data_IF_094634923456
#
_entry.id   IF_094634923456
#
_cell.length_a   1.000
_cell.length_b   1.000
_cell.length_c   1.000
_cell.angle_alpha   90.00
_cell.angle_beta   90.00
_cell.angle_gamma   90.00
#
_symmetry.space_group_name_H-M   'P 1'
#
loop_
_entity.id
_entity.type
_entity.pdbx_description
1 polymer ?
#
# COMPACT_ATOMS: atom_id res chain seq x y z
N UNK A 1 -30.49 8.52 -24.80
CA UNK A 1 -31.28 8.50 -23.32
C UNK A 1 -30.39 7.65 -22.33
N UNK A 2 -29.27 8.04 -21.39
CA UNK A 2 -28.34 6.78 -21.01
C UNK A 2 -29.25 6.67 -19.65
N UNK A 3 -29.42 5.87 -19.00
CA UNK A 3 -29.51 4.87 -17.99
C UNK A 3 -28.59 5.40 -16.88
N UNK A 4 -28.58 6.32 -15.84
CA UNK A 4 -27.22 6.17 -15.28
C UNK A 4 -27.68 5.13 -13.82
N UNK A 5 -26.70 4.21 -14.30
CA UNK A 5 -26.81 2.95 -13.40
C UNK A 5 -26.07 3.49 -12.18
N UNK A 6 -26.98 4.36 -11.18
CA UNK A 6 -26.19 4.44 -9.71
C UNK A 6 -25.58 3.22 -9.41
N UNK A 7 -24.14 2.80 -8.98
CA UNK A 7 -23.27 1.98 -8.79
C UNK A 7 -23.77 1.52 -6.92
N UNK A 8 -24.63 0.71 -6.78
CA UNK A 8 -24.88 0.12 -5.32
C UNK A 8 -23.93 -0.49 -4.93
N UNK A 9 -23.22 -0.98 -3.75
CA UNK A 9 -22.81 -2.15 -3.35
C UNK A 9 -23.89 -2.97 -3.20
N UNK A 10 -23.29 -4.34 -4.50
CA UNK A 10 -23.91 -5.51 -4.91
C UNK A 10 -23.83 -6.33 -3.60
N UNK A 11 -24.22 -6.92 -2.98
CA UNK A 11 -24.41 -8.13 -2.11
C UNK A 11 -23.82 -9.19 -2.87
N UNK A 12 -24.50 -9.46 -3.52
CA UNK A 12 -24.84 -10.49 -4.84
C UNK A 12 -23.55 -10.63 -6.19
N UNK A 13 -22.93 -11.35 -6.12
CA UNK A 13 -21.63 -12.23 -6.75
C UNK A 13 -22.87 -12.72 -8.27
N UNK A 14 -22.36 -11.63 -9.55
CA UNK A 14 -22.56 -12.28 -10.92
C UNK A 14 -22.34 -13.39 -11.12
N UNK A 15 -23.28 -13.96 -11.82
CA UNK A 15 -23.03 -15.45 -12.89
C UNK A 15 -21.55 -14.92 -13.99
N UNK A 16 -21.27 -13.83 -14.43
CA UNK A 16 -20.26 -13.35 -15.26
C UNK A 16 -19.87 -11.98 -15.27
N UNK A 17 -18.66 -11.54 -15.58
CA UNK A 17 -18.32 -10.24 -16.26
C UNK A 17 -17.02 -9.94 -17.23
N UNK A 18 -16.74 -9.44 -17.72
CA UNK A 18 -15.52 -9.17 -18.56
C UNK A 18 -14.50 -8.99 -17.81
N UNK A 19 -14.30 -8.01 -16.84
CA UNK A 19 -13.20 -7.82 -15.60
C UNK A 19 -13.71 -8.00 -14.57
N UNK A 20 -13.25 -8.73 -13.35
CA UNK A 20 -12.98 -9.86 -12.16
C UNK A 20 -11.47 -8.47 -11.82
N UNK A 21 -11.70 -7.59 -10.84
CA UNK A 21 -10.48 -7.06 -9.81
C UNK A 21 -10.75 -7.67 -8.16
N UNK A 22 -9.68 -8.38 -7.92
CA UNK A 22 -9.52 -9.21 -6.48
C UNK A 22 -8.79 -8.36 -5.82
N UNK A 23 -9.65 -7.81 -4.71
CA UNK A 23 -8.56 -7.03 -4.02
C UNK A 23 -9.80 -5.22 -3.79
N UNK A 24 -10.49 -4.63 -2.79
CA UNK A 24 -10.58 -3.46 -2.79
C UNK A 24 -9.80 -2.25 -2.31
N UNK A 25 -8.89 -2.91 -2.24
CA UNK A 25 -7.42 -1.99 -1.85
C UNK A 25 -7.35 -0.08 -2.88
N UNK A 26 -6.32 0.43 -2.31
CA UNK A 26 -6.48 1.52 -3.23
C UNK A 26 -6.02 1.22 -4.75
N UNK A 27 -4.92 0.14 -5.27
CA UNK A 27 -5.03 -0.51 -6.16
C UNK A 27 -6.14 -0.78 -7.01
N UNK A 28 -6.63 -1.92 -6.26
CA UNK A 28 -8.40 -2.77 -7.10
C UNK A 28 -9.11 -1.31 -7.81
N UNK A 29 -9.22 -0.58 -6.27
CA UNK A 29 -10.43 0.79 -6.59
C UNK A 29 -10.17 1.44 -7.44
N UNK A 30 -8.31 1.90 -7.64
CA UNK A 30 -8.06 3.04 -8.67
C UNK A 30 -8.33 2.05 -9.87
N UNK A 31 -8.04 0.99 -10.28
CA UNK A 31 -8.02 0.30 -11.59
C UNK A 31 -9.60 0.24 -11.71
N UNK A 32 -10.31 -0.33 -11.11
CA UNK A 32 -11.89 -0.31 -11.22
C UNK A 32 -12.39 1.44 -11.54
N UNK A 33 -11.83 2.20 -10.93
CA UNK A 33 -12.18 3.41 -11.38
C UNK A 33 -11.61 3.76 -12.89
N UNK A 34 -10.38 3.21 -13.24
CA UNK A 34 -9.69 3.42 -14.59
C UNK A 34 -10.98 2.91 -15.67
N UNK A 35 -11.33 1.69 -15.04
CA UNK A 35 -12.25 1.24 -16.28
C UNK A 35 -13.75 1.79 -16.10
N UNK A 36 -14.12 2.68 -15.35
CA UNK A 36 -15.76 2.80 -14.99
C UNK A 36 -15.62 4.02 -16.22
N UNK A 37 -17.07 3.99 -16.96
CA UNK A 37 -17.58 4.34 -17.99
C UNK A 37 -17.26 4.11 -19.73
N UNK A 38 -16.67 2.78 -19.54
CA UNK A 38 -16.10 1.88 -20.93
C UNK A 38 -17.61 1.33 -20.60
N UNK A 39 -17.81 -0.13 -21.80
CA UNK A 39 -19.00 -0.56 -22.01
C UNK A 39 -18.46 -2.34 -21.95
N UNK A 40 -18.39 -2.17 -20.65
CA UNK A 40 -17.55 -3.49 -19.59
C UNK A 40 -17.92 -3.90 -18.67
N UNK A 41 -18.32 -5.11 -18.35
CA UNK A 41 -19.32 -5.41 -17.09
C UNK A 41 -17.98 -5.80 -15.90
N UNK A 42 -17.85 -4.82 -14.97
CA UNK A 42 -17.06 -5.59 -13.69
C UNK A 42 -17.75 -5.47 -12.83
N UNK A 43 -16.85 -6.21 -11.94
CA UNK A 43 -16.78 -6.65 -10.60
C UNK A 43 -15.68 -6.64 -9.56
N UNK A 44 -15.39 -5.91 -8.53
CA UNK A 44 -14.60 -6.11 -6.94
C UNK A 44 -15.00 -6.79 -6.02
N UNK A 45 -13.76 -7.81 -6.40
CA UNK A 45 -14.31 -9.36 -4.98
C UNK A 45 -13.27 -8.65 -3.89
N UNK A 46 -13.68 -8.53 -2.78
CA UNK A 46 -13.48 -8.21 -1.58
C UNK A 46 -13.34 -9.51 -0.63
N UNK A 47 -12.27 -9.24 0.24
CA UNK A 47 -12.25 -10.37 0.85
C UNK A 47 -13.09 -10.52 2.35
N UNK A 48 -12.48 -8.98 2.92
CA UNK A 48 -13.01 -8.58 3.94
C UNK A 48 -14.72 -7.75 3.83
N UNK A 49 -15.38 -7.78 5.16
CA UNK A 49 -16.99 -6.77 4.92
C UNK A 49 -16.35 -5.26 5.43
N UNK A 50 -15.25 -5.21 4.38
CA UNK A 50 -14.82 -3.51 3.73
C UNK A 50 -13.97 -3.15 3.11
N UNK A 51 -14.07 -1.84 2.28
CA UNK A 51 -12.98 -1.56 1.34
C UNK A 51 -11.77 -1.05 1.90
N UNK A 52 -10.63 -0.68 1.38
CA UNK A 52 -9.40 -0.32 1.45
C UNK A 52 -8.35 -0.38 1.52
N UNK A 53 -8.28 -1.83 2.18
CA UNK A 53 -7.00 -3.05 2.48
C UNK A 53 -6.23 -2.44 3.44
N UNK A 54 -4.86 -1.87 3.17
CA UNK A 54 -4.15 -2.13 3.92
C UNK A 54 -4.16 0.00 4.50
N UNK A 55 -5.25 0.37 4.06
CA UNK A 55 -5.84 2.01 4.57
C UNK A 55 -6.98 1.73 4.98
N UNK A 56 -7.20 1.65 6.62
CA UNK A 56 -8.01 1.51 7.55
C UNK A 56 -8.22 2.73 8.07
N UNK A 57 -8.68 3.13 8.75
CA UNK A 57 -9.23 4.41 9.62
C UNK A 57 -10.29 3.90 10.32
N UNK A 58 -10.12 3.81 11.51
CA UNK A 58 -11.21 3.59 12.82
C UNK A 58 -11.41 5.10 13.14
N UNK A 59 -12.96 5.52 13.64
CA UNK A 59 -12.94 6.53 14.18
C UNK A 59 -12.82 6.34 15.82
N UNK A 60 -11.95 7.21 16.23
CA UNK A 60 -11.89 7.29 17.62
C UNK A 60 -11.90 8.66 18.52
N UNK A 61 -12.96 9.27 19.57
CA UNK A 61 -13.29 10.72 20.08
C UNK A 61 -13.16 11.92 18.92
N UNK A 62 -14.43 11.71 17.86
CA UNK A 62 -14.29 11.83 17.31
C UNK A 62 -13.51 12.09 15.74
N UNK A 63 -12.36 12.06 15.92
CA UNK A 63 -11.22 11.96 14.84
C UNK A 63 -11.15 10.22 14.18
N UNK A 64 -10.34 10.54 13.22
CA UNK A 64 -10.14 10.08 12.48
C UNK A 64 -8.54 9.07 13.29
N UNK A 65 -8.40 7.72 13.37
CA UNK A 65 -7.26 7.17 13.59
C UNK A 65 -6.90 6.13 12.58
N UNK A 66 -6.02 6.04 12.30
CA UNK A 66 -5.17 4.94 10.54
C UNK A 66 -4.87 4.12 11.53
N UNK A 67 -5.47 2.66 11.57
CA UNK A 67 -4.66 1.78 11.72
C UNK A 67 -3.78 0.71 10.90
N UNK A 68 -3.28 2.16 9.82
CA UNK A 68 -2.06 1.85 8.57
C UNK A 68 -1.64 2.74 8.06
N UNK A 69 -1.80 2.74 6.81
CA UNK A 69 -0.93 3.87 6.32
C UNK A 69 -1.90 5.18 6.84
N UNK A 70 -0.66 6.14 7.23
CA UNK A 70 -1.85 7.80 7.64
C UNK A 70 -0.54 8.76 7.09
N UNK A 71 0.29 8.85 6.28
CA UNK A 71 1.05 9.75 5.44
C UNK A 71 0.49 9.83 4.04
N UNK A 72 0.25 10.64 3.34
CA UNK A 72 0.68 11.33 2.29
C UNK A 72 2.39 11.81 2.15
N UNK A 73 2.97 11.37 1.26
CA UNK A 73 4.20 10.85 1.45
C UNK A 73 4.60 11.94 0.19
N UNK A 74 5.73 12.63 -0.01
CA UNK A 74 6.03 13.71 -1.06
C UNK A 74 4.46 13.85 -1.44
N UNK A 75 4.08 14.78 -0.98
CA UNK A 75 2.76 15.75 -0.53
C UNK A 75 2.61 16.39 -1.62
N UNK A 76 3.62 17.24 -2.01
CA UNK A 76 3.67 18.01 -3.35
C UNK A 76 3.37 17.44 -4.70
N UNK A 77 3.56 16.03 -4.87
CA UNK A 77 3.52 15.34 -6.13
C UNK A 77 2.73 14.30 -5.58
N UNK A 78 2.16 14.49 -4.71
CA UNK A 78 1.22 12.90 -4.44
C UNK A 78 0.20 13.21 -5.35
N UNK A 79 -0.34 11.73 -6.26
CA UNK A 79 -1.70 12.28 -6.63
C UNK A 79 -3.31 12.39 -6.25
N UNK A 80 -2.79 11.71 -4.58
CA UNK A 80 -3.91 11.65 -3.74
C UNK A 80 -3.86 12.66 -2.62
N UNK A 81 -3.25 13.91 -2.60
CA UNK A 81 -3.11 14.91 -2.08
C UNK A 81 -4.16 15.53 -2.47
N UNK A 82 -4.33 15.81 -3.99
CA UNK A 82 -5.50 16.66 -4.97
C UNK A 82 -6.42 16.28 -5.02
N UNK A 83 -6.65 14.71 -4.13
CA UNK A 83 -8.04 14.01 -4.54
C UNK A 83 -8.82 14.54 -2.53
N UNK A 84 -7.79 14.91 -1.77
CA UNK A 84 -8.48 15.27 -0.43
C UNK A 84 -9.76 15.77 -0.17
N UNK A 85 -9.51 17.26 -0.47
CA UNK A 85 -10.56 18.52 -0.51
C UNK A 85 -11.55 18.49 -1.93
N UNK A 86 -11.49 17.98 -3.02
CA UNK A 86 -12.71 17.31 -3.44
C UNK A 86 -13.55 16.37 -3.27
N UNK A 87 -12.71 15.24 -2.63
CA UNK A 87 -13.72 14.32 -1.62
C UNK A 87 -13.71 14.75 -0.45
N UNK A 88 -14.34 15.85 0.42
CA UNK A 88 -14.83 16.49 1.06
C UNK A 88 -13.86 16.49 2.74
N UNK A 89 -12.75 16.16 2.08
CA UNK A 89 -11.73 15.68 3.54
C UNK A 89 -10.80 16.65 3.75
N UNK A 90 -10.47 16.76 5.03
CA UNK A 90 -9.38 17.98 5.18
C UNK A 90 -8.00 17.36 5.03
N UNK A 91 -6.93 18.31 4.41
CA UNK A 91 -5.58 18.09 3.91
C UNK A 91 -5.16 19.19 5.10
N UNK A 92 -4.30 18.05 6.08
CA UNK A 92 -3.55 18.96 7.45
C UNK A 92 -2.62 18.86 6.48
N UNK A 93 -1.95 19.90 6.58
CA UNK A 93 -0.31 20.30 6.12
C UNK A 93 0.99 20.35 7.31
N UNK A 94 0.20 20.20 8.06
CA UNK A 94 1.41 20.21 9.12
C UNK A 94 2.42 19.01 9.10
N UNK A 95 3.89 19.72 9.14
CA UNK A 95 4.91 18.63 8.77
C UNK A 95 4.91 17.68 10.17
N UNK A 96 5.51 16.33 9.71
CA UNK A 96 5.56 15.16 10.64
C UNK A 96 6.47 15.31 12.01
N UNK A 97 6.13 15.35 13.53
CA UNK A 97 6.86 15.32 13.81
C UNK A 97 8.16 14.24 14.42
N UNK A 98 8.39 13.52 13.19
CA UNK A 98 9.62 12.33 13.11
C UNK A 98 11.12 13.08 13.88
N UNK A 99 11.00 14.24 13.86
CA UNK A 99 12.61 14.99 14.04
C UNK A 99 12.30 15.47 15.30
N UNK A 100 11.02 15.34 16.36
CA UNK A 100 10.86 15.76 17.49
C UNK A 100 10.46 15.03 17.94
N UNK A 101 11.45 14.47 19.20
CA UNK A 101 10.89 14.12 20.95
C UNK A 101 9.78 14.51 21.65
N UNK A 102 8.72 13.76 21.59
CA UNK A 102 8.04 14.36 22.99
C UNK A 102 8.90 14.49 24.17
N UNK A 103 8.22 15.58 24.62
CA UNK A 103 8.66 16.22 25.99
C UNK A 103 10.19 15.90 26.44
N UNK A 104 10.77 16.06 25.19
CA UNK A 104 12.75 16.07 25.74
C UNK A 104 12.95 14.83 27.11
N UNK A 105 12.23 13.88 27.14
CA UNK A 105 12.35 12.99 28.45
C UNK A 105 13.33 11.97 28.75
N UNK A 106 14.02 11.68 26.95
CA UNK A 106 14.97 10.84 27.01
C UNK A 106 15.74 11.08 26.28
N UNK A 107 16.24 11.92 25.38
CA UNK A 107 17.42 12.17 24.96
C UNK A 107 17.91 13.67 24.67
N UNK A 108 19.01 14.18 25.13
CA UNK A 108 19.19 15.64 25.32
C UNK A 108 19.36 16.41 23.80
N UNK A 109 18.73 17.56 23.67
CA UNK A 109 19.47 18.23 22.16
C UNK A 109 20.52 18.28 21.51
N UNK A 110 21.67 18.18 22.61
CA UNK A 110 23.00 17.49 21.77
C UNK A 110 22.96 16.36 21.40
N UNK A 111 22.85 15.35 22.31
CA UNK A 111 22.21 13.64 21.17
C UNK A 111 21.31 14.07 19.96
N UNK A 112 20.18 14.41 20.18
CA UNK A 112 19.58 14.53 19.09
C UNK A 112 19.99 15.20 17.98
N UNK A 113 20.74 15.87 17.92
CA UNK A 113 21.61 16.79 16.70
C UNK A 113 23.08 15.57 16.58
N UNK A 114 23.50 15.02 17.41
CA UNK A 114 24.37 13.97 17.07
C UNK A 114 23.70 12.65 16.22
N UNK A 115 22.74 12.62 16.67
CA UNK A 115 21.82 11.44 16.11
C UNK A 115 21.85 12.05 14.80
N UNK A 116 20.95 12.82 14.59
CA UNK A 116 20.71 13.65 12.87
C UNK A 116 21.95 13.73 12.40
N UNK A 117 23.56 13.87 12.75
CA UNK A 117 24.45 14.11 12.24
C UNK A 117 25.10 12.59 11.58
N UNK A 118 25.13 11.69 12.51
CA UNK A 118 25.04 10.44 12.43
C UNK A 118 24.18 9.84 10.81
N UNK A 119 23.32 9.88 11.09
CA UNK A 119 21.71 9.50 10.42
C UNK A 119 22.29 10.08 8.91
N UNK A 120 22.38 11.50 8.78
CA UNK A 120 22.80 12.23 7.48
C UNK A 120 24.08 11.41 6.58
N UNK A 121 25.07 11.44 8.02
CA UNK A 121 26.33 10.72 7.24
C UNK A 121 26.09 9.47 6.56
N UNK A 122 24.90 8.46 7.63
CA UNK A 122 25.02 7.09 6.75
C UNK A 122 24.11 7.01 5.42
N UNK A 123 23.47 7.95 5.14
CA UNK A 123 22.62 8.40 3.99
C UNK A 123 23.49 8.98 3.02
N UNK A 124 24.51 9.58 3.08
CA UNK A 124 25.56 10.25 2.37
C UNK A 124 26.49 9.15 1.98
N UNK A 125 26.48 7.84 2.78
CA UNK A 125 27.41 6.49 2.29
C UNK A 125 26.69 5.92 1.65
N UNK A 126 25.26 5.51 1.77
CA UNK A 126 24.78 5.28 0.99
C UNK A 126 24.21 5.42 -0.51
N UNK A 127 24.13 6.73 -0.47
CA UNK A 127 23.62 7.58 -1.88
C UNK A 127 25.44 7.51 -2.83
N UNK A 128 26.37 7.20 -2.22
CA UNK A 128 27.98 7.26 -2.85
C UNK A 128 28.14 5.73 -3.26
N UNK A 129 27.64 4.73 -2.35
CA UNK A 129 27.72 3.60 -2.55
C UNK A 129 26.76 3.06 -3.50
N UNK A 130 25.52 3.65 -3.57
CA UNK A 130 24.92 3.39 -4.97
C UNK A 130 24.87 4.20 -6.30
N UNK A 131 26.01 5.43 -5.96
CA UNK A 131 26.39 6.01 -7.07
C UNK A 131 27.52 5.45 -7.70
N UNK A 132 28.42 4.46 -7.12
CA UNK A 132 29.20 3.37 -7.49
C UNK A 132 28.69 2.34 -8.12
N UNK A 133 27.15 2.16 -8.47
CA UNK A 133 26.55 1.32 -8.77
C UNK A 133 27.26 -0.40 -7.55
N UNK A 134 27.26 -0.22 -6.73
CA UNK A 134 27.09 -1.26 -5.31
C UNK A 134 25.79 -1.64 -5.00
N UNK A 135 25.71 -2.91 -5.07
CA UNK A 135 24.31 -3.90 -4.44
C UNK A 135 25.03 -4.56 -3.15
N UNK A 136 24.38 -4.59 -2.09
CA UNK A 136 24.56 -5.11 -0.74
C UNK A 136 23.61 -4.64 0.22
N UNK A 137 23.91 -5.36 1.50
CA UNK A 137 22.67 -4.47 2.64
C UNK A 137 22.90 -3.21 2.68
N UNK A 138 21.97 -2.29 2.92
CA UNK A 138 22.62 -0.98 3.45
C UNK A 138 23.33 -1.14 5.18
N UNK A 139 23.13 -2.16 5.40
CA UNK A 139 24.24 -2.53 7.06
C UNK A 139 25.30 -2.39 6.79
N UNK A 140 25.60 -2.59 5.23
CA UNK A 140 27.07 -3.02 5.40
C UNK A 140 27.79 -1.33 5.35
N UNK A 141 27.39 -0.46 5.37
CA UNK A 141 27.62 0.51 5.37
C UNK A 141 27.65 1.55 6.78
N UNK A 142 27.25 0.78 7.44
CA UNK A 142 27.10 1.49 8.72
C UNK A 142 28.91 1.67 9.56
N UNK A 143 28.70 2.72 10.64
CA UNK A 143 30.50 2.50 10.90
C UNK A 143 30.49 1.30 12.14
N UNK A 144 31.75 1.36 11.77
CA UNK A 144 32.50 0.28 13.07
C UNK A 144 32.20 0.63 14.49
N UNK A 145 31.35 0.29 14.88
CA UNK A 145 31.59 0.16 16.21
C UNK A 145 30.77 1.94 16.80
N UNK A 146 29.33 2.06 15.88
CA UNK A 146 29.49 3.39 15.60
C UNK A 146 27.62 3.39 16.63
N UNK A 147 27.96 4.23 18.11
CA UNK A 147 27.02 4.35 18.88
C UNK A 147 25.55 4.24 18.65
N UNK A 148 24.94 4.99 17.08
CA UNK A 148 23.82 5.07 16.53
C UNK A 148 23.14 4.08 15.77
N UNK A 149 24.07 3.04 15.38
CA UNK A 149 23.89 1.87 14.50
C UNK A 149 22.52 1.26 15.07
N UNK A 150 22.48 0.82 16.20
CA UNK A 150 21.48 0.40 16.65
C UNK A 150 19.69 1.18 16.54
N UNK A 151 20.15 2.14 16.53
CA UNK A 151 18.98 3.61 16.59
C UNK A 151 18.92 3.65 15.17
N UNK A 152 19.84 3.60 14.12
CA UNK A 152 19.64 4.19 12.74
C UNK A 152 18.89 2.67 12.13
N UNK A 153 19.02 1.50 12.64
CA UNK A 153 18.40 0.16 12.25
C UNK A 153 17.07 0.18 12.72
N UNK A 154 17.04 0.59 14.10
CA UNK A 154 15.60 0.65 14.72
C UNK A 154 14.57 2.03 13.59
N UNK A 155 15.11 2.69 12.98
CA UNK A 155 14.32 3.54 12.41
C UNK A 155 14.51 2.81 10.79
N UNK A 156 15.07 2.14 10.00
CA UNK A 156 14.61 1.28 9.25
C UNK A 156 13.85 0.48 9.54
N UNK A 157 12.69 -0.25 10.36
CA UNK A 157 11.90 -1.26 10.69
C UNK A 157 10.60 -0.16 10.32
N UNK A 158 10.95 1.19 10.88
CA UNK A 158 9.35 1.20 10.81
C UNK A 158 9.45 2.43 9.36
N UNK A 159 10.46 2.48 8.34
CA UNK A 159 10.68 3.59 7.06
C UNK A 159 10.19 2.55 5.60
N UNK A 160 11.09 1.23 6.22
CA UNK A 160 11.24 0.03 5.35
C UNK A 160 10.73 -0.94 5.78
N UNK A 161 9.96 -1.54 6.56
CA UNK A 161 9.42 -2.90 7.11
C UNK A 161 10.46 -3.72 7.15
N UNK A 162 11.61 -3.24 7.26
CA UNK A 162 12.77 -4.17 7.51
C UNK A 162 13.76 -3.72 8.06
N UNK A 163 14.93 -4.59 8.66
CA UNK A 163 16.35 -4.13 9.11
C UNK A 163 17.15 -3.45 7.64
N UNK A 164 17.97 -2.57 7.90
CA UNK A 164 18.92 -2.50 7.29
C UNK A 164 20.10 -3.62 6.33
N UNK A 165 20.21 -4.78 7.23
CA UNK A 165 20.25 -5.88 6.72
C UNK A 165 19.64 -6.60 5.61
N UNK A 166 18.49 -6.21 5.57
CA UNK A 166 18.02 -7.10 4.48
C UNK A 166 17.48 -6.17 3.18
N UNK A 167 17.39 -4.81 3.51
CA UNK A 167 17.28 -3.40 2.83
C UNK A 167 18.71 -3.06 1.55
N UNK A 168 18.19 -3.03 0.42
CA UNK A 168 19.37 -3.19 -0.47
C UNK A 168 20.34 -1.48 -0.39
N UNK A 169 21.00 -1.36 -0.75
CA UNK A 169 21.41 0.12 -1.06
C UNK A 169 20.98 0.53 -1.90
N UNK A 170 20.68 0.14 -3.26
CA UNK A 170 19.99 1.01 -4.56
C UNK A 170 18.67 1.48 -4.24
N UNK A 171 17.34 -0.12 -3.70
CA UNK A 171 16.47 0.20 -3.59
C UNK A 171 16.56 1.19 -2.73
N UNK A 172 16.95 1.67 -1.53
CA UNK A 172 17.07 2.66 -0.65
C UNK A 172 17.31 4.15 -1.45
N UNK A 173 18.18 4.10 -1.85
CA UNK A 173 18.50 5.34 -2.72
C UNK A 173 17.83 6.00 -3.70
N UNK A 174 16.89 4.76 -4.35
CA UNK A 174 16.27 5.30 -5.78
C UNK A 174 14.87 5.41 -4.66
N UNK A 175 14.60 5.90 -3.48
CA UNK A 175 13.36 6.24 -3.02
C UNK A 175 13.39 7.68 -2.81
N UNK A 176 12.41 8.54 -3.58
CA UNK A 176 12.68 10.17 -3.46
C UNK A 176 11.48 10.55 -2.45
N UNK A 177 11.86 11.50 -1.44
CA UNK A 177 10.98 11.88 -0.85
C UNK A 177 11.49 13.25 -0.97
N UNK A 178 10.43 14.09 -1.45
CA UNK A 178 10.87 15.55 -1.30
C UNK A 178 10.78 16.44 -0.24
N UNK A 179 10.70 15.61 0.80
CA UNK A 179 10.74 16.45 2.19
C UNK A 179 8.84 16.79 2.68
N UNK A 180 7.77 16.96 1.99
CA UNK A 180 6.72 17.34 2.13
C UNK A 180 5.93 16.06 2.21
N UNK A 181 5.59 16.14 3.70
CA UNK A 181 4.45 14.74 4.01
C UNK A 181 3.33 15.50 4.75
N UNK A 182 2.10 15.12 4.55
CA UNK A 182 0.70 15.58 5.01
C UNK A 182 -0.05 14.67 4.89
N UNK A 183 -0.95 15.43 5.76
CA UNK A 183 -1.82 13.24 6.22
C UNK A 183 -3.34 14.39 5.82
N UNK A 184 -4.21 12.97 6.13
CA UNK A 184 -5.68 13.61 5.80
C UNK A 184 -6.17 13.38 7.58
N UNK A 185 -6.96 14.67 7.77
CA UNK A 185 -7.25 14.90 9.26
C UNK A 185 -8.12 13.86 9.32
N UNK A 186 -8.76 13.27 8.48
CA UNK A 186 -10.15 11.99 8.91
C UNK A 186 -9.85 10.74 8.73
N UNK A 187 -8.17 10.85 8.31
CA UNK A 187 -7.97 9.46 8.27
C UNK A 187 -7.85 9.03 6.50
N UNK A 188 -6.32 8.59 6.34
CA UNK A 188 -6.17 8.10 5.16
C UNK A 188 -7.24 7.09 4.58
N UNK A 189 -7.48 5.87 5.44
CA UNK A 189 -8.43 5.15 5.17
C UNK A 189 -9.94 5.67 4.65
N UNK A 190 -10.17 6.37 5.24
CA UNK A 190 -11.50 7.15 4.77
C UNK A 190 -11.56 8.13 3.41
N UNK A 191 -10.28 8.36 3.07
CA UNK A 191 -10.09 9.01 1.42
C UNK A 191 -10.54 7.51 0.47
N UNK A 192 -9.42 6.67 1.20
CA UNK A 192 -9.53 5.61 -0.23
C UNK A 192 -10.98 4.75 -0.17
N UNK A 193 -11.39 4.88 0.52
CA UNK A 193 -13.11 4.82 1.11
C UNK A 193 -14.24 5.61 0.22
N UNK A 194 -14.14 7.24 0.52
CA UNK A 194 -14.29 8.19 -0.57
C UNK A 194 -14.58 7.83 -2.00
N UNK A 195 -13.02 7.94 -2.50
CA UNK A 195 -12.51 7.50 -3.58
C UNK A 195 -13.33 6.13 -4.25
N UNK A 196 -13.43 4.77 -3.30
CA UNK A 196 -14.13 3.83 -4.06
C UNK A 196 -15.36 3.58 -3.97
N UNK A 197 -16.34 4.67 -3.61
CA UNK A 197 -17.79 4.64 -3.17
C UNK A 197 -18.50 4.32 -3.93
N UNK A 198 -18.53 4.48 -5.36
CA UNK A 198 -19.32 4.19 -6.75
C UNK A 198 -18.40 2.84 -7.66
N UNK A 199 -17.72 2.41 -6.57
CA UNK A 199 -17.15 1.08 -7.22
C UNK A 199 -17.96 -0.15 -7.02
N UNK A 200 -18.70 -1.27 -7.69
CA UNK A 200 -18.82 -1.98 -7.60
C UNK A 200 -18.24 -3.44 -7.10
N UNK A 201 -18.57 -3.27 -5.55
CA UNK A 201 -17.81 -3.91 -4.88
C UNK A 201 -18.63 -5.23 -3.80
N UNK A 202 -18.37 -6.33 -4.46
CA UNK A 202 -18.39 -7.79 -3.66
C UNK A 202 -17.78 -8.06 -2.43
N UNK A 203 -18.34 -7.84 -0.96
CA UNK A 203 -17.32 -7.75 0.09
C UNK A 203 -18.06 -9.39 0.92
N UNK A 204 -17.37 -9.56 1.54
CA UNK A 204 -17.35 -11.11 2.15
C UNK A 204 -16.96 -11.97 1.31
N UNK A 205 -16.02 -12.07 0.22
CA UNK A 205 -16.26 -12.58 -1.45
C UNK A 205 -14.33 -12.90 -1.16
N UNK A 206 -14.15 -13.66 -0.21
CA UNK A 206 -12.69 -13.87 -0.64
C UNK A 206 -12.62 -14.77 -2.00
N UNK A 207 -12.03 -14.59 -3.06
CA UNK A 207 -11.27 -15.34 -4.13
C UNK A 207 -9.98 -16.36 -3.42
N UNK A 208 -10.58 -17.92 -3.89
CA UNK A 208 -9.49 -19.14 -3.64
C UNK A 208 -8.76 -19.54 -4.56
N UNK A 209 -9.11 -19.86 -5.72
CA UNK A 209 -8.87 -20.59 -7.13
C UNK A 209 -8.97 -19.57 -8.50
N UNK A 210 -8.05 -19.11 -8.64
CA UNK A 210 -8.49 -18.39 -10.38
C UNK A 210 -8.35 -19.56 -11.43
N UNK A 211 -9.06 -20.56 -11.98
CA UNK A 211 -9.07 -21.41 -13.07
C UNK A 211 -8.55 -20.47 -14.33
N UNK A 212 -7.61 -21.48 -14.98
CA UNK A 212 -7.54 -20.43 -16.13
C UNK A 212 -7.11 -21.38 -17.55
N UNK A 213 -7.68 -23.00 -17.73
CA UNK A 213 -7.55 -23.99 -18.30
C UNK A 213 -8.57 -23.94 -19.02
N UNK A 214 -9.66 -23.11 -19.30
CA UNK A 214 -10.82 -22.92 -20.16
C UNK A 214 -10.68 -21.43 -21.22
N UNK A 215 -11.11 -21.44 -21.99
CA UNK A 215 -11.37 -19.70 -22.62
C UNK A 215 -12.05 -18.47 -21.82
N UNK A 216 -12.26 -19.35 -21.05
CA UNK A 216 -13.00 -18.27 -20.08
C UNK A 216 -12.23 -18.26 -18.52
N UNK A 217 -12.00 -17.29 -17.55
CA UNK A 217 -11.07 -17.60 -16.05
C UNK A 217 -12.34 -17.89 -15.29
N UNK A 218 -12.25 -19.03 -14.36
CA UNK A 218 -13.52 -19.39 -13.61
C UNK A 218 -12.85 -18.88 -12.15
N UNK A 219 -13.38 -17.94 -11.58
CA UNK A 219 -12.88 -17.35 -9.87
C UNK A 219 -13.92 -18.12 -8.88
N UNK A 220 -13.15 -19.31 -7.82
CA UNK A 220 -13.76 -19.85 -6.88
C UNK A 220 -13.76 -19.07 -5.73
N UNK A 221 -15.12 -18.49 -5.23
CA UNK A 221 -15.13 -17.74 -4.35
C UNK A 221 -15.97 -18.17 -3.06
N UNK A 222 -15.92 -17.52 -1.79
CA UNK A 222 -16.94 -17.90 -0.77
C UNK A 222 -18.38 -17.74 -1.03
N UNK A 223 -18.76 -16.99 -2.27
CA UNK A 223 -20.19 -16.61 -2.75
C UNK A 223 -20.38 -17.45 -3.56
N UNK A 224 -19.51 -18.49 -4.51
CA UNK A 224 -19.89 -19.34 -6.11
C UNK A 224 -19.02 -19.00 -6.41
N UNK A 225 -18.86 -19.52 -8.06
CA UNK A 225 -17.91 -18.98 -8.76
C UNK A 225 -18.54 -18.15 -9.86
N UNK A 226 -17.76 -17.50 -10.22
CA UNK A 226 -17.61 -15.69 -11.15
C UNK A 226 -16.81 -16.48 -12.54
N UNK A 227 -17.52 -16.18 -13.45
CA UNK A 227 -16.53 -16.22 -14.96
C UNK A 227 -16.59 -15.02 -15.13
N UNK A 228 -15.11 -14.49 -15.56
CA UNK A 228 -14.44 -13.68 -15.91
C UNK A 228 -13.71 -13.40 -17.57
N UNK A 229 -13.57 -12.58 -18.24
CA UNK A 229 -12.60 -12.90 -19.34
C UNK A 229 -11.39 -12.42 -19.30
N UNK A 230 -11.00 -11.08 -18.21
CA UNK A 230 -10.07 -10.89 -17.65
C UNK A 230 -9.82 -10.86 -16.12
N UNK A 231 -8.82 -10.55 -15.24
CA UNK A 231 -8.26 -10.89 -13.98
C UNK A 231 -7.50 -9.83 -13.34
N UNK A 232 -7.60 -8.91 -13.07
CA UNK A 232 -6.97 -7.92 -12.31
C UNK A 232 -6.77 -8.53 -10.60
N UNK A 233 -5.84 -8.86 -10.93
CA UNK A 233 -4.88 -9.26 -9.14
C UNK A 233 -4.10 -7.97 -7.75
N UNK A 234 -4.48 -7.89 -7.82
CA UNK A 234 -4.50 -6.71 -6.62
C UNK A 234 -4.32 -6.92 -5.20
N UNK A 235 -4.13 -8.50 -4.56
CA UNK A 235 -3.76 -8.86 -3.30
C UNK A 235 -2.61 -8.81 -2.91
N UNK A 236 -2.24 -8.57 -1.39
CA UNK A 236 -1.07 -8.56 -0.83
C UNK A 236 -0.07 -9.53 -1.56
N UNK A 237 1.21 -9.51 -2.00
CA UNK A 237 2.20 -10.62 -2.81
C UNK A 237 2.34 -11.54 -1.30
N UNK A 238 1.91 -11.84 -0.43
CA UNK A 238 1.70 -12.65 0.76
C UNK A 238 0.94 -13.80 0.53
N UNK A 239 -0.22 -13.23 -0.01
CA UNK A 239 -1.23 -14.27 -0.21
C UNK A 239 -1.13 -15.05 -1.17
N UNK A 240 -0.11 -14.01 -2.30
CA UNK A 240 0.03 -14.97 -3.28
C UNK A 240 1.17 -16.07 -3.20
N UNK A 241 2.33 -15.63 -2.31
CA UNK A 241 3.43 -16.60 -1.69
C UNK A 241 2.88 -17.54 -0.45
N UNK A 242 1.96 -17.65 -0.14
CA UNK A 242 1.09 -17.96 0.56
C UNK A 242 0.12 -19.50 0.04
N UNK A 243 0.10 -18.83 -1.57
CA UNK A 243 -1.05 -19.46 -2.20
C UNK A 243 -2.46 -20.22 -1.49
N UNK A 244 -2.81 -18.88 -0.69
CA UNK A 244 -3.86 -18.20 -0.42
C UNK A 244 -4.94 -17.87 -1.76
N UNK A 245 -4.40 -17.52 -2.41
CA UNK A 245 -5.46 -16.98 -4.00
C UNK A 245 -4.55 -18.25 -5.11
N UNK A 246 -4.99 -19.53 -4.88
CA UNK A 246 -3.95 -19.93 -6.18
C UNK A 246 -4.81 -19.66 -7.14
N UNK A 247 -3.29 -20.00 -8.49
CA UNK A 247 -3.44 -20.14 -10.09
C UNK A 247 -3.39 -21.03 -10.22
N UNK A 248 -4.70 -22.12 -11.38
CA UNK A 248 -4.52 -23.21 -11.79
C UNK A 248 -4.98 -22.96 -13.60
N UNK A 249 -3.63 -23.49 -14.24
CA UNK A 249 -2.48 -24.31 -13.71
C UNK A 249 -1.42 -23.48 -12.87
N UNK A 250 -0.78 -23.34 -12.24
CA UNK A 250 0.27 -22.38 -11.14
C UNK A 250 0.88 -21.64 -11.95
N UNK A 251 1.42 -20.26 -11.85
CA UNK A 251 1.95 -19.56 -11.89
C UNK A 251 3.59 -19.45 -11.25
N UNK A 252 4.16 -20.25 -11.51
CA UNK A 252 5.52 -20.11 -10.61
C UNK A 252 6.51 -19.22 -10.06
N UNK A 253 6.87 -18.77 -11.58
CA UNK A 253 7.85 -17.39 -11.80
C UNK A 253 6.89 -16.43 -10.79
N UNK A 254 5.79 -15.72 -10.89
CA UNK A 254 5.31 -15.07 -10.27
C UNK A 254 4.83 -15.72 -8.64
N UNK A 255 4.71 -17.04 -8.25
CA UNK A 255 4.35 -17.27 -6.58
C UNK A 255 5.91 -17.04 -6.06
N UNK A 256 7.13 -17.61 -7.04
CA UNK A 256 8.78 -17.62 -6.46
C UNK A 256 9.37 -15.91 -6.11
N UNK A 257 8.70 -15.06 -7.16
CA UNK A 257 9.06 -13.68 -7.00
C UNK A 257 8.19 -13.21 -5.40
N UNK A 258 6.68 -13.66 -5.65
CA UNK A 258 6.21 -13.27 -4.32
C UNK A 258 6.98 -13.40 -2.97
N UNK A 259 7.81 -14.79 -3.62
CA UNK A 259 8.15 -14.83 -1.70
C UNK A 259 9.24 -14.17 -1.50
N UNK A 260 9.81 -13.56 -2.26
CA UNK A 260 11.07 -12.70 -2.31
C UNK A 260 10.92 -10.89 -1.84
N UNK A 261 9.60 -10.77 -1.96
CA UNK A 261 8.95 -9.58 -1.63
C UNK A 261 8.63 -9.21 -0.02
N UNK A 262 9.58 -8.10 0.84
CA UNK A 262 8.93 -7.92 2.36
C UNK A 262 7.67 -7.19 2.40
N UNK A 263 6.91 -7.60 3.61
CA UNK A 263 6.10 -7.03 3.61
C UNK A 263 6.06 -5.93 4.49
#
# INVERSE_FOLDING_TARGET
MFRSVKPVMTRTLPASVDIAVIGAGAAGLAAARALSGRPLTLAVLEARDRIGGRAHTVRYDGEGLDMGCGWLHSADENVLADKVEPAGLTLDRTPPPWEKQAFNLEVTPAEQAAFRTAFTDFENRVAQAAAAGREAPASTLFEPDGRWNGRIDAISGALNGARFNAVSILDYDAYRDTGVNWRVREGYGRLIERLGRDVPVVLDCPVRRIDRTGPTLRLETAQGVLEARMVIVTVPTDLIARETLRFDPPLHDLIEAATHVPL
#
